data_IF_162149690113
#
_entry.id   IF_162149690113
#
_cell.length_a   1.000
_cell.length_b   1.000
_cell.length_c   1.000
_cell.angle_alpha   90.00
_cell.angle_beta   90.00
_cell.angle_gamma   90.00
#
_symmetry.space_group_name_H-M   'P 1'
#
loop_
_entity.id
_entity.type
_entity.pdbx_description
1 polymer ?
#
# COMPACT_ATOMS: atom_id res chain seq x y z
N UNK A 1 -12.71 -6.39 9.98
CA UNK A 1 -12.43 -7.55 9.70
C UNK A 1 -11.19 -8.65 10.65
N UNK A 2 -10.86 -9.14 11.32
CA UNK A 2 -9.90 -9.98 12.07
C UNK A 2 -10.17 -11.17 11.12
N UNK A 3 -8.65 -11.39 10.47
CA UNK A 3 -8.71 -12.79 9.88
C UNK A 3 -7.22 -13.86 10.16
N UNK A 4 -7.31 -14.67 10.29
CA UNK A 4 -6.53 -15.35 11.39
C UNK A 4 -5.37 -15.85 10.13
N UNK A 5 -4.08 -15.64 10.45
CA UNK A 5 -3.51 -16.10 9.25
C UNK A 5 -2.18 -16.93 9.81
N UNK A 6 -1.84 -18.08 9.53
CA UNK A 6 -0.81 -19.00 10.27
C UNK A 6 0.35 -18.44 9.44
N UNK A 7 1.56 -18.32 10.44
CA UNK A 7 2.99 -18.14 9.47
C UNK A 7 4.04 -19.44 10.45
N UNK A 8 4.43 -19.67 9.37
CA UNK A 8 5.54 -20.61 9.73
C UNK A 8 6.72 -20.01 9.74
N UNK A 9 7.38 -19.24 11.05
CA UNK A 9 8.24 -19.42 11.88
C UNK A 9 9.40 -20.16 12.65
N UNK A 10 10.82 -19.73 12.83
CA UNK A 10 11.43 -20.32 13.54
C UNK A 10 11.09 -20.84 14.55
N UNK A 11 11.29 -22.23 14.99
CA UNK A 11 10.45 -22.37 16.62
C UNK A 11 11.32 -21.64 17.92
N UNK A 12 12.38 -21.52 17.28
CA UNK A 12 13.55 -21.17 18.56
C UNK A 12 13.07 -19.56 18.85
N UNK A 13 13.18 -19.08 17.69
CA UNK A 13 12.77 -17.37 17.30
C UNK A 13 11.02 -17.39 18.18
N UNK A 14 10.26 -18.39 17.64
CA UNK A 14 8.73 -18.33 18.54
C UNK A 14 8.86 -18.59 20.03
N UNK A 15 9.35 -18.96 20.54
CA UNK A 15 9.65 -19.61 21.80
C UNK A 15 10.21 -18.55 22.83
N UNK A 16 11.44 -17.93 22.39
CA UNK A 16 12.13 -16.61 22.29
C UNK A 16 11.43 -15.56 22.63
N UNK A 17 10.25 -15.36 21.93
CA UNK A 17 9.69 -14.08 21.59
C UNK A 17 8.36 -14.59 22.86
N UNK A 18 8.06 -15.53 23.13
CA UNK A 18 7.13 -15.70 23.82
C UNK A 18 7.02 -15.76 25.48
N UNK A 19 8.30 -16.07 25.59
CA UNK A 19 8.93 -15.76 26.60
C UNK A 19 9.33 -14.45 27.37
N UNK A 20 9.45 -13.86 26.20
CA UNK A 20 9.85 -12.05 26.81
C UNK A 20 8.06 -11.53 26.46
N UNK A 21 7.08 -12.07 26.19
CA UNK A 21 5.88 -11.36 25.99
C UNK A 21 5.77 -10.61 25.01
N UNK A 22 6.83 -10.78 23.62
CA UNK A 22 6.45 -9.84 22.43
C UNK A 22 5.28 -9.71 22.07
N UNK A 23 4.36 -8.97 21.48
CA UNK A 23 3.31 -9.12 20.63
C UNK A 23 4.05 -9.57 19.26
N UNK A 24 3.94 -10.63 19.05
CA UNK A 24 4.16 -11.26 17.19
C UNK A 24 2.83 -10.62 16.74
N UNK A 25 2.03 -10.82 17.04
CA UNK A 25 0.87 -10.52 16.25
C UNK A 25 0.89 -9.08 15.52
N UNK A 26 1.47 -7.87 16.26
CA UNK A 26 2.12 -6.84 16.18
C UNK A 26 3.24 -6.35 14.98
N UNK A 27 4.15 -7.46 15.46
CA UNK A 27 5.50 -7.71 14.80
C UNK A 27 5.21 -8.20 13.48
N UNK A 28 4.12 -8.99 13.49
CA UNK A 28 4.01 -9.49 11.93
C UNK A 28 2.89 -8.27 11.41
N UNK A 29 2.14 -8.22 11.83
CA UNK A 29 1.09 -7.18 11.07
C UNK A 29 1.12 -5.51 10.92
N UNK A 30 2.67 -5.44 11.38
CA UNK A 30 2.91 -3.90 11.06
C UNK A 30 3.95 -4.20 9.56
N UNK A 31 4.51 -4.72 9.43
CA UNK A 31 5.60 -4.91 8.36
C UNK A 31 4.38 -5.14 7.01
N UNK A 32 3.35 -5.83 7.42
CA UNK A 32 2.53 -6.69 6.15
C UNK A 32 1.74 -5.07 6.04
N UNK A 33 1.38 -4.28 6.75
CA UNK A 33 0.32 -3.30 6.28
C UNK A 33 1.32 -2.18 6.09
N UNK A 34 2.21 -1.94 6.27
CA UNK A 34 3.59 -1.16 5.99
C UNK A 34 3.84 -1.67 3.76
N UNK A 35 3.84 -3.15 3.85
CA UNK A 35 3.93 -3.69 2.38
C UNK A 35 2.85 -3.27 1.33
N UNK A 36 1.56 -3.76 2.38
CA UNK A 36 0.40 -3.75 1.47
C UNK A 36 0.02 -2.43 1.51
N UNK A 37 0.41 -0.85 2.00
CA UNK A 37 0.29 0.16 1.45
C UNK A 37 1.40 0.46 0.69
N UNK A 38 2.32 -0.24 0.64
CA UNK A 38 3.32 0.47 -0.40
C UNK A 38 3.01 0.27 -2.02
N UNK A 39 2.73 -1.04 -1.82
CA UNK A 39 2.03 -2.19 -3.07
C UNK A 39 0.50 -1.39 -3.47
N UNK A 40 -0.26 -0.91 -2.47
CA UNK A 40 -1.50 -0.39 -3.16
C UNK A 40 -1.60 0.54 -4.64
N UNK A 41 -0.88 1.68 -3.62
CA UNK A 41 -0.78 2.88 -4.97
C UNK A 41 0.05 1.99 -6.26
N UNK A 42 1.31 1.28 -6.38
CA UNK A 42 1.39 0.28 -7.20
C UNK A 42 1.08 -0.11 -8.44
N UNK A 43 -0.49 -0.97 -7.60
CA UNK A 43 -1.32 -1.45 -8.43
C UNK A 43 -2.05 -0.69 -8.87
N UNK A 44 -2.41 0.48 -8.19
CA UNK A 44 -3.24 1.48 -8.66
C UNK A 44 -2.82 2.50 -9.87
N UNK A 45 -2.04 2.65 -9.93
CA UNK A 45 -1.33 3.04 -11.06
C UNK A 45 -1.13 2.26 -12.15
N UNK A 46 -0.48 0.97 -11.95
CA UNK A 46 -0.88 -0.15 -12.89
C UNK A 46 -2.28 -0.06 -13.51
N UNK A 47 -3.49 -0.40 -12.74
CA UNK A 47 -4.85 -0.60 -12.79
C UNK A 47 -5.45 0.47 -13.60
N UNK A 48 -4.94 1.68 -13.28
CA UNK A 48 -5.43 3.21 -13.70
C UNK A 48 -4.48 4.07 -15.29
N UNK A 49 -4.02 3.22 -15.51
CA UNK A 49 -2.59 3.50 -16.27
C UNK A 49 -3.55 3.84 -17.46
N UNK A 50 -4.50 3.25 -18.22
CA UNK A 50 -5.73 3.56 -18.95
C UNK A 50 -6.13 5.12 -19.18
N UNK A 51 -6.99 4.74 -18.03
CA UNK A 51 -7.73 5.72 -17.88
C UNK A 51 -6.72 7.39 -17.25
N UNK A 52 -5.89 7.35 -16.39
CA UNK A 52 -4.44 8.32 -16.72
C UNK A 52 -4.33 8.39 -17.68
N UNK A 53 -3.99 7.86 -18.55
CA UNK A 53 -3.80 7.90 -20.59
C UNK A 53 -5.22 8.89 -21.24
N UNK A 54 -6.32 8.32 -20.84
CA UNK A 54 -7.46 9.25 -21.10
C UNK A 54 -7.73 10.44 -20.75
N UNK A 55 -7.74 10.65 -19.05
CA UNK A 55 -7.51 11.86 -18.62
C UNK A 55 -6.08 13.03 -19.02
N UNK A 56 -4.96 12.46 -19.63
CA UNK A 56 -3.66 13.09 -19.93
C UNK A 56 -4.43 13.51 -21.56
N UNK A 57 -5.24 13.09 -22.11
CA UNK A 57 -5.40 13.33 -23.93
C UNK A 57 -6.88 14.12 -23.59
N UNK A 58 -7.40 14.23 -22.55
CA UNK A 58 -8.69 15.03 -22.12
C UNK A 58 -7.69 16.45 -21.79
N UNK A 59 -6.98 16.61 -21.06
CA UNK A 59 -6.21 17.73 -20.90
C UNK A 59 -5.57 18.27 -21.61
N UNK A 60 -5.07 17.48 -23.05
CA UNK A 60 -3.97 18.25 -23.66
C UNK A 60 -5.25 18.92 -24.82
N UNK A 61 -6.04 18.20 -24.84
CA UNK A 61 -7.57 18.59 -26.06
C UNK A 61 -8.37 19.66 -24.95
N UNK A 62 -8.42 19.66 -24.00
CA UNK A 62 -9.38 20.94 -23.51
C UNK A 62 -8.91 21.98 -22.85
N UNK A 63 -7.21 21.77 -22.69
CA UNK A 63 -6.95 22.61 -21.65
C UNK A 63 -6.39 21.79 -20.28
N UNK A 64 -5.58 22.48 -19.68
CA UNK A 64 -5.72 21.81 -18.30
C UNK A 64 -6.63 22.85 -17.32
N UNK A 65 -7.81 22.64 -16.80
CA UNK A 65 -8.27 23.49 -15.43
C UNK A 65 -7.08 24.31 -14.72
N UNK A 66 -6.09 23.47 -14.70
CA UNK A 66 -5.11 23.82 -13.17
C UNK A 66 -3.88 24.84 -14.46
N UNK A 67 -3.86 24.78 -15.18
CA UNK A 67 -3.25 26.12 -16.42
C UNK A 67 -3.67 27.08 -16.26
N UNK A 68 -5.21 26.66 -16.95
CA UNK A 68 -6.16 28.30 -16.65
C UNK A 68 -6.07 28.83 -14.92
N UNK A 69 -6.28 28.06 -14.29
CA UNK A 69 -6.33 28.62 -12.81
C UNK A 69 -5.11 28.85 -11.75
N UNK A 70 -3.64 28.82 -12.42
CA UNK A 70 -2.24 28.96 -12.36
C UNK A 70 -2.08 30.28 -12.38
N UNK A 71 -2.62 31.08 -10.98
CA UNK A 71 -2.67 32.22 -10.69
C UNK A 71 -1.17 33.01 -9.91
N UNK A 72 -0.20 31.80 -9.67
CA UNK A 72 0.54 31.74 -8.89
C UNK A 72 1.69 31.06 -8.86
#
# INVERSE_FOLDING_TARGET
MKQRITVAGDSDNYQLLKAYDVNISGLVSTPMQNEARRLRPERWKVANQEGMAEVARFIEMNGSFADENRDW
#
